data_IF_386916378198
#
_entry.id   IF_386916378198
#
_cell.length_a   1.000
_cell.length_b   1.000
_cell.length_c   1.000
_cell.angle_alpha   90.00
_cell.angle_beta   90.00
_cell.angle_gamma   90.00
#
_symmetry.space_group_name_H-M   'P 1'
#
loop_
_entity.id
_entity.type
_entity.pdbx_description
1 polymer ?
#
# COMPACT_ATOMS: atom_id res chain seq x y z
N UNK A 1 -24.62 -4.60 -6.28
CA UNK A 1 -23.31 -3.84 -6.91
C UNK A 1 -22.64 -5.24 -6.92
N UNK A 2 -21.78 -4.29 -8.14
CA UNK A 2 -20.95 -5.71 -8.75
C UNK A 2 -19.69 -5.82 -8.33
N UNK A 3 -19.37 -7.05 -7.72
CA UNK A 3 -17.80 -7.26 -7.22
C UNK A 3 -16.83 -6.98 -8.81
N UNK A 4 -16.76 -7.03 -9.87
CA UNK A 4 -15.55 -5.93 -10.69
C UNK A 4 -15.31 -4.55 -10.27
N UNK A 5 -16.50 -4.15 -9.88
CA UNK A 5 -17.12 -2.39 -9.47
C UNK A 5 -16.09 -2.31 -8.11
N UNK A 6 -16.58 -3.51 -7.10
CA UNK A 6 -15.35 -3.39 -5.46
C UNK A 6 -14.18 -3.48 -6.40
N UNK A 7 -13.64 -4.31 -6.73
CA UNK A 7 -12.14 -4.47 -6.55
C UNK A 7 -11.56 -3.01 -7.61
N UNK A 8 -12.40 -2.69 -8.50
CA UNK A 8 -11.74 -1.36 -9.27
C UNK A 8 -11.47 -0.17 -8.44
N UNK A 9 -13.02 -0.26 -7.52
CA UNK A 9 -12.62 0.82 -6.77
C UNK A 9 -11.33 0.69 -5.47
N UNK A 10 -11.05 -0.79 -4.93
CA UNK A 10 -9.89 -0.69 -4.45
C UNK A 10 -8.60 -0.58 -5.04
N UNK A 11 -8.72 -0.49 -6.41
CA UNK A 11 -7.59 -0.11 -7.19
C UNK A 11 -7.34 1.27 -7.46
N UNK A 12 -8.19 1.84 -7.51
CA UNK A 12 -8.27 3.42 -7.49
C UNK A 12 -7.79 3.76 -6.16
N UNK A 13 -8.11 3.35 -5.38
CA UNK A 13 -7.93 3.98 -3.89
C UNK A 13 -6.16 3.84 -3.27
N UNK A 14 -6.45 2.42 -4.04
CA UNK A 14 -4.02 2.06 -4.12
C UNK A 14 -3.42 3.13 -4.76
N UNK A 15 -4.10 3.26 -5.87
CA UNK A 15 -3.47 4.16 -6.69
C UNK A 15 -3.11 5.84 -6.62
N UNK A 16 -4.51 6.03 -5.80
CA UNK A 16 -4.70 7.46 -4.84
C UNK A 16 -3.63 7.48 -3.67
N UNK A 17 -3.36 6.29 -2.92
CA UNK A 17 -2.43 6.22 -2.16
C UNK A 17 -0.90 5.94 -2.61
N UNK A 18 -1.48 5.49 -3.46
CA UNK A 18 0.69 5.34 -4.23
C UNK A 18 1.21 6.92 -4.63
N UNK A 19 -0.48 7.60 -5.20
CA UNK A 19 0.29 8.82 -5.60
C UNK A 19 0.88 10.04 -4.48
N UNK A 20 -0.21 9.89 -3.28
CA UNK A 20 0.24 10.31 -2.24
C UNK A 20 1.25 10.21 -1.40
N UNK A 21 1.93 8.49 -1.17
CA UNK A 21 2.72 8.18 -0.89
C UNK A 21 3.93 8.60 -1.74
N UNK A 22 4.13 8.59 -2.90
CA UNK A 22 5.42 8.99 -4.04
C UNK A 22 5.82 10.13 -3.87
N UNK A 23 4.96 11.21 -3.24
CA UNK A 23 4.65 12.56 -3.35
C UNK A 23 5.34 12.96 -1.70
N UNK A 24 5.20 12.57 -1.17
CA UNK A 24 5.74 12.20 0.65
C UNK A 24 6.76 12.39 0.48
N UNK A 25 7.16 10.80 -0.55
CA UNK A 25 8.48 10.12 -0.08
C UNK A 25 9.43 11.05 -1.01
N UNK A 26 8.97 11.21 -1.95
CA UNK A 26 9.49 12.50 -2.81
C UNK A 26 10.18 13.93 -2.35
N UNK A 27 9.72 13.95 -1.16
CA UNK A 27 9.77 15.49 -0.73
C UNK A 27 9.84 15.14 1.11
N UNK A 28 10.34 14.28 1.50
CA UNK A 28 10.57 13.52 3.26
C UNK A 28 11.65 14.61 3.69
N UNK A 29 12.43 14.66 3.04
CA UNK A 29 13.79 15.52 3.78
C UNK A 29 13.46 17.21 3.09
N UNK A 30 12.28 17.56 2.97
CA UNK A 30 11.96 19.04 2.67
C UNK A 30 11.15 19.43 3.81
N UNK A 31 11.50 20.33 5.01
CA UNK A 31 11.30 21.14 6.09
C UNK A 31 11.19 22.56 6.47
N UNK A 32 10.70 23.30 7.00
CA UNK A 32 11.07 25.03 7.33
C UNK A 32 11.23 24.17 8.81
N UNK A 33 10.55 23.52 9.49
CA UNK A 33 11.45 23.22 10.70
C UNK A 33 12.48 22.70 11.51
N UNK A 34 13.27 23.58 11.86
CA UNK A 34 14.87 23.35 12.18
C UNK A 34 15.10 22.26 13.26
N UNK A 35 14.47 22.01 13.78
CA UNK A 35 14.64 20.73 14.48
C UNK A 35 14.50 19.43 13.80
N UNK A 36 13.06 19.45 12.70
CA UNK A 36 13.23 18.34 11.84
C UNK A 36 14.29 18.04 10.88
N UNK A 37 15.16 19.87 10.02
CA UNK A 37 15.91 20.00 9.82
C UNK A 37 17.33 19.01 10.19
N UNK A 38 17.63 19.21 11.56
CA UNK A 38 18.46 18.78 11.70
C UNK A 38 18.68 17.31 11.90
N UNK A 39 17.36 16.52 12.56
CA UNK A 39 17.20 15.31 12.39
C UNK A 39 17.95 14.58 10.55
N UNK A 40 16.91 15.78 9.79
CA UNK A 40 17.13 14.98 8.70
C UNK A 40 18.49 14.80 8.02
N UNK A 41 19.45 16.20 8.35
CA UNK A 41 20.55 16.23 8.21
C UNK A 41 21.19 14.85 8.76
N UNK A 42 21.02 14.57 9.53
CA UNK A 42 22.06 13.48 10.60
C UNK A 42 21.38 12.16 10.07
N UNK A 43 20.19 11.56 9.41
CA UNK A 43 19.45 10.64 8.89
C UNK A 43 20.35 10.64 7.31
N UNK A 44 20.69 11.67 6.87
CA UNK A 44 21.70 11.45 5.40
C UNK A 44 22.91 11.32 5.60
N UNK A 45 23.93 12.27 6.37
CA UNK A 45 25.12 12.48 6.60
C UNK A 45 25.90 11.51 6.97
N UNK A 46 25.09 10.72 8.56
CA UNK A 46 25.53 9.66 9.08
C UNK A 46 25.46 8.42 8.38
N UNK A 47 26.64 7.97 7.86
CA UNK A 47 27.19 6.28 7.27
C UNK A 47 27.28 5.68 7.61
N UNK A 48 26.68 4.16 7.89
CA UNK A 48 27.78 3.09 8.65
C UNK A 48 27.68 2.25 7.98
N UNK A 49 28.37 1.15 8.21
CA UNK A 49 28.43 -0.10 7.49
C UNK A 49 27.78 -1.32 8.00
N UNK A 50 26.95 -1.46 6.77
CA UNK A 50 26.04 -2.98 6.80
C UNK A 50 26.29 -3.91 5.95
N UNK A 51 26.42 -5.26 6.35
CA UNK A 51 26.38 -6.30 5.16
C UNK A 51 27.28 -6.10 4.13
N UNK A 52 28.89 -5.18 4.19
CA UNK A 52 29.29 -5.13 3.13
C UNK A 52 28.55 -3.72 1.95
N UNK A 53 27.42 -2.97 2.71
CA UNK A 53 27.23 -1.90 2.02
C UNK A 53 27.65 -0.57 3.43
N UNK A 54 28.00 0.63 2.49
CA UNK A 54 28.37 1.74 3.28
C UNK A 54 26.46 3.10 3.36
N UNK A 55 25.50 2.48 4.19
CA UNK A 55 24.25 3.27 3.91
C UNK A 55 23.92 4.29 5.34
N UNK A 56 23.09 5.33 4.67
CA UNK A 56 22.44 6.38 5.54
C UNK A 56 21.46 5.80 6.18
N UNK A 57 20.87 6.29 7.11
CA UNK A 57 19.51 6.30 7.82
C UNK A 57 18.45 7.18 6.71
N UNK A 58 18.83 8.05 6.04
CA UNK A 58 17.85 8.80 4.43
C UNK A 58 17.89 7.59 3.78
N UNK A 59 19.45 7.56 3.56
CA UNK A 59 19.29 6.25 2.32
C UNK A 59 18.57 4.57 2.46
N UNK A 60 18.13 4.62 3.18
CA UNK A 60 17.33 3.08 3.82
C UNK A 60 15.81 3.74 3.71
N UNK A 61 15.63 5.02 4.68
CA UNK A 61 14.08 5.54 4.74
C UNK A 61 13.57 5.91 3.47
N UNK A 62 14.79 6.35 2.28
CA UNK A 62 14.12 6.48 1.15
C UNK A 62 13.48 5.02 0.11
N UNK A 63 14.46 4.48 0.46
CA UNK A 63 14.49 3.09 -0.18
C UNK A 63 13.77 2.27 -0.14
N UNK A 64 13.07 2.19 1.67
CA UNK A 64 11.53 1.51 2.25
C UNK A 64 10.59 2.16 1.14
N UNK A 65 10.51 3.98 0.93
CA UNK A 65 9.30 4.32 0.42
C UNK A 65 9.24 4.15 -0.86
N UNK A 66 10.21 3.71 -1.83
CA UNK A 66 10.44 3.15 -3.06
C UNK A 66 9.86 1.55 -3.38
N UNK A 67 10.27 0.83 -2.29
CA UNK A 67 9.26 -0.37 -1.96
C UNK A 67 7.93 -0.40 -2.06
N UNK A 68 7.94 0.52 -1.07
CA UNK A 68 6.31 0.65 -0.82
C UNK A 68 5.62 1.03 -1.77
N UNK A 69 6.20 1.90 -2.88
CA UNK A 69 5.48 2.54 -4.15
C UNK A 69 5.45 1.54 -4.89
N UNK A 70 6.30 0.23 -5.17
CA UNK A 70 6.31 -0.49 -5.90
C UNK A 70 4.82 -1.59 -5.75
N UNK A 71 4.99 -1.87 -3.91
CA UNK A 71 3.80 -2.61 -3.65
C UNK A 71 2.59 -2.18 -3.59
N UNK A 72 2.63 -0.65 -3.74
CA UNK A 72 1.21 -0.48 -4.00
C UNK A 72 0.65 -0.72 -5.34
N UNK A 73 1.56 -0.26 -6.46
CA UNK A 73 1.87 -0.04 -7.72
C UNK A 73 1.24 -2.13 -8.44
N UNK A 74 1.77 -3.11 -7.70
CA UNK A 74 1.98 -3.99 -8.28
C UNK A 74 -0.07 -4.48 -7.38
N UNK A 75 -0.41 -4.41 -5.95
CA UNK A 75 -1.50 -4.59 -5.12
C UNK A 75 -2.62 -3.49 -6.04
N UNK A 76 -2.60 -2.55 -6.94
CA UNK A 76 -3.49 -1.74 -7.90
C UNK A 76 -3.61 -2.16 -8.98
N UNK A 77 -2.30 -3.25 -9.84
CA UNK A 77 -2.88 -3.68 -11.00
C UNK A 77 -3.38 -5.14 -10.86
N UNK A 78 -2.71 -5.38 -9.80
CA UNK A 78 -3.11 -6.91 -9.09
C UNK A 78 -5.14 -7.26 -9.27
N UNK A 79 -5.60 -5.66 -8.85
CA UNK A 79 -6.97 -5.44 -8.43
C UNK A 79 -7.47 -5.50 -9.81
N UNK A 80 -7.06 -4.50 -10.68
CA UNK A 80 -6.97 -3.97 -12.20
C UNK A 80 -7.80 -5.84 -12.85
N UNK A 81 -5.92 -6.62 -13.02
CA UNK A 81 -6.73 -8.07 -13.93
C UNK A 81 -7.47 -8.49 -12.76
N UNK A 82 -7.54 -9.13 -11.74
CA UNK A 82 -8.40 -9.98 -10.91
C UNK A 82 -9.86 -9.48 -11.39
N UNK A 83 -10.14 -8.24 -11.52
CA UNK A 83 -11.02 -7.57 -12.04
C UNK A 83 -11.78 -8.04 -13.23
N UNK A 84 -10.97 -8.02 -14.14
CA UNK A 84 -11.02 -8.51 -15.92
C UNK A 84 -11.26 -10.02 -15.43
N UNK A 85 -10.63 -11.11 -15.18
CA UNK A 85 -10.43 -12.11 -14.93
C UNK A 85 -11.54 -13.33 -13.84
N UNK A 86 -12.44 -12.19 -12.90
CA UNK A 86 -13.75 -12.96 -12.40
C UNK A 86 -14.23 -14.02 -12.01
N UNK A 87 -14.26 -14.40 -14.04
CA UNK A 87 -15.26 -15.21 -14.37
C UNK A 87 -14.73 -16.28 -15.07
N UNK A 88 -13.31 -16.50 -14.80
CA UNK A 88 -12.90 -17.48 -15.52
C UNK A 88 -12.84 -18.60 -14.40
N UNK A 89 -12.19 -18.34 -13.08
CA UNK A 89 -12.05 -18.98 -11.59
C UNK A 89 -12.36 -18.63 -10.05
N UNK A 90 -13.36 -18.24 -10.46
CA UNK A 90 -14.20 -17.20 -9.23
C UNK A 90 -13.74 -17.59 -7.86
N UNK A 91 -13.75 -19.64 -7.49
CA UNK A 91 -13.24 -20.02 -6.51
C UNK A 91 -11.73 -19.36 -6.10
N UNK A 92 -11.01 -19.48 -7.09
CA UNK A 92 -9.49 -19.07 -6.60
C UNK A 92 -9.84 -17.35 -6.32
N UNK A 93 -10.33 -17.04 -7.52
CA UNK A 93 -10.41 -15.42 -7.38
C UNK A 93 -11.25 -14.98 -6.17
N UNK A 94 -11.60 -15.78 -5.34
CA UNK A 94 -12.34 -15.30 -4.07
C UNK A 94 -11.00 -15.59 -2.73
N UNK A 95 -10.61 -16.41 -2.95
CA UNK A 95 -9.77 -17.07 -2.21
C UNK A 95 -8.57 -16.05 -2.26
N UNK A 96 -7.76 -15.48 -3.12
CA UNK A 96 -7.05 -14.30 -3.58
C UNK A 96 -7.08 -13.09 -2.91
N UNK A 97 -8.91 -12.77 -3.43
CA UNK A 97 -9.37 -11.14 -2.75
C UNK A 97 -9.12 -11.63 -0.72
N UNK A 98 -9.81 -12.62 -0.77
CA UNK A 98 -9.92 -12.64 1.01
C UNK A 98 -8.49 -12.32 1.27
N UNK A 99 -7.59 -13.03 1.43
CA UNK A 99 -5.71 -13.25 1.77
C UNK A 99 -5.34 -11.47 1.31
N UNK A 100 -5.77 -11.15 0.23
CA UNK A 100 -5.42 -9.00 0.15
C UNK A 100 -6.51 -8.60 0.93
N UNK A 101 -7.44 -8.90 1.41
CA UNK A 101 -7.93 -7.60 2.02
C UNK A 101 -7.60 -8.11 3.36
N UNK A 102 -7.13 -9.44 4.18
CA UNK A 102 -6.36 -9.30 5.42
C UNK A 102 -5.30 -8.51 5.18
N UNK A 103 -4.66 -8.92 4.54
CA UNK A 103 -3.72 -7.73 4.39
C UNK A 103 -3.28 -6.45 4.47
N UNK A 104 -4.14 -6.21 3.64
CA UNK A 104 -4.77 -4.65 3.68
C UNK A 104 -5.48 -4.10 4.70
N UNK A 105 -6.22 -4.67 5.57
CA UNK A 105 -6.46 -4.59 6.83
C UNK A 105 -5.11 -4.52 8.16
N UNK A 106 -4.60 -5.60 7.89
CA UNK A 106 -3.35 -5.60 8.97
C UNK A 106 -2.33 -4.28 8.31
N UNK A 107 -2.31 -3.93 7.08
CA UNK A 107 -1.33 -2.34 6.50
C UNK A 107 -1.62 -1.38 7.44
N UNK A 108 -3.62 -1.19 6.92
CA UNK A 108 -4.05 -0.40 7.50
C UNK A 108 -4.05 -0.05 8.94
N UNK A 109 -3.66 -1.31 9.45
CA UNK A 109 -3.49 -0.69 11.55
C UNK A 109 -2.28 -0.50 11.75
N UNK A 110 -0.98 -1.19 10.96
CA UNK A 110 0.53 -0.50 10.82
C UNK A 110 0.63 1.31 10.49
N UNK A 111 -0.26 1.22 9.21
CA UNK A 111 -0.43 2.84 9.40
C UNK A 111 -1.13 3.87 9.91
N UNK A 112 -1.97 2.89 10.56
CA UNK A 112 -2.60 3.71 12.16
C UNK A 112 -1.68 4.01 12.83
N UNK A 113 -0.84 3.17 12.98
CA UNK A 113 0.22 3.49 14.44
C UNK A 113 1.09 4.02 14.34
N UNK A 114 1.68 3.75 13.21
CA UNK A 114 2.93 4.72 12.88
C UNK A 114 3.32 5.62 11.73
N UNK A 115 2.47 5.96 10.86
CA UNK A 115 1.74 7.01 9.94
C UNK A 115 1.26 8.36 10.13
N UNK A 116 0.27 8.36 9.53
CA UNK A 116 -0.64 9.18 9.27
C UNK A 116 -2.08 8.61 9.04
N UNK A 117 -3.24 9.21 9.76
CA UNK A 117 -4.55 8.76 8.97
C UNK A 117 -5.23 8.71 8.00
N UNK A 118 -4.63 9.11 7.09
CA UNK A 118 -4.75 9.27 5.09
C UNK A 118 -4.54 8.08 4.83
N UNK A 119 -3.18 7.69 4.87
CA UNK A 119 -2.59 6.63 4.44
C UNK A 119 -3.42 5.19 5.11
N UNK A 120 -3.38 5.30 6.24
CA UNK A 120 -4.51 4.22 6.64
C UNK A 120 -6.14 4.30 6.73
N UNK A 121 -6.55 5.43 6.01
CA UNK A 121 -7.91 5.23 5.67
C UNK A 121 -7.71 4.81 4.34
N UNK A 122 -7.27 5.51 3.60
CA UNK A 122 -7.20 4.96 2.09
C UNK A 122 -6.83 3.65 2.24
N UNK A 123 -6.04 2.97 2.75
CA UNK A 123 -5.74 1.61 2.86
C UNK A 123 -6.88 0.42 3.41
N UNK A 124 -7.74 1.05 4.50
CA UNK A 124 -8.85 0.73 5.05
C UNK A 124 -9.73 0.39 4.14
N UNK A 125 -10.08 1.19 3.44
CA UNK A 125 -11.36 2.02 2.68
C UNK A 125 -11.20 0.73 1.18
N UNK A 126 -9.86 0.79 0.61
CA UNK A 126 -9.51 -0.16 -0.29
C UNK A 126 -9.73 -1.79 0.44
N UNK A 127 -9.65 -1.95 1.51
CA UNK A 127 -9.36 -3.54 1.99
C UNK A 127 -11.20 -3.80 2.26
N UNK A 128 -12.14 -2.92 2.81
CA UNK A 128 -13.28 -2.98 2.95
C UNK A 128 -14.09 -3.20 1.79
N UNK A 129 -13.86 -2.38 0.75
CA UNK A 129 -14.07 -2.81 -1.16
C UNK A 129 -13.93 -4.13 -1.40
N UNK A 130 -12.94 -4.50 -0.87
CA UNK A 130 -12.00 -6.05 -1.44
C UNK A 130 -12.91 -7.20 -0.88
N UNK A 131 -13.08 -6.59 0.24
CA UNK A 131 -13.81 -7.69 1.38
C UNK A 131 -15.33 -8.13 0.30
N UNK A 132 -15.74 -6.44 0.28
CA UNK A 132 -17.34 -6.50 -0.27
C UNK A 132 -17.30 -7.37 -1.84
N UNK A 133 -16.25 -7.10 -2.83
CA UNK A 133 -15.97 -8.06 -3.87
C UNK A 133 -16.08 -9.86 -3.54
N UNK A 134 -15.08 -9.87 -2.75
CA UNK A 134 -14.94 -11.30 -2.07
C UNK A 134 -16.55 -11.74 -2.12
N UNK A 135 -17.79 -11.36 -0.75
CA UNK A 135 -18.69 -11.49 -0.17
C UNK A 135 -19.40 -11.48 -1.56
N UNK A 136 -19.31 -10.34 -2.21
CA UNK A 136 -20.60 -10.55 -3.58
C UNK A 136 -20.32 -11.24 -5.15
N UNK A 137 -19.18 -12.42 -4.81
CA UNK A 137 -19.20 -13.35 -5.64
C UNK A 137 -19.85 -14.59 -5.25
N UNK A 138 -20.19 -15.36 -6.04
CA UNK A 138 -21.78 -16.39 -6.09
C UNK A 138 -20.85 -17.46 -5.12
N UNK A 139 -21.54 -17.78 -3.94
CA UNK A 139 -21.53 -18.99 -2.96
C UNK A 139 -21.34 -20.44 -3.91
N UNK A 140 -20.56 -21.34 -3.63
CA UNK A 140 -19.99 -22.27 -4.22
C UNK A 140 -20.95 -23.09 -3.96
N UNK A 141 -21.84 -23.40 -5.65
CA UNK A 141 -22.81 -24.94 -5.65
C UNK A 141 -21.63 -26.06 -4.89
N UNK A 142 -22.56 -26.75 -4.00
CA UNK A 142 -22.04 -28.19 -3.24
C UNK A 142 -21.93 -28.97 -4.81
#
# INVERSE_FOLDING_TARGET
MNAKLFLRISAGLLIFHLIGHSFGNATWDQTEDPIKQNVIHQMIEHKFPFMGTNRSMGEYFYGYGLITSVALSILAIYFLILSASLTENQKLAKKLIWATTIALLVTSTIEFLYFFPFAAGTTLLASVFAGLAALNLPKESK
#
